data_IF_485624485330
#
_entry.id   IF_485624485330
#
_cell.length_a   1.000
_cell.length_b   1.000
_cell.length_c   1.000
_cell.angle_alpha   90.00
_cell.angle_beta   90.00
_cell.angle_gamma   90.00
#
_symmetry.space_group_name_H-M   'P 1'
#
loop_
_entity.id
_entity.type
_entity.pdbx_description
1 polymer ?
#
# COMPACT_ATOMS: atom_id res chain seq x y z
N UNK A 1 36.49 26.38 -75.15
CA UNK A 1 35.14 25.84 -74.36
C UNK A 1 34.55 24.99 -74.44
N UNK A 2 34.26 24.12 -72.88
CA UNK A 2 34.13 23.06 -72.64
C UNK A 2 33.28 23.29 -71.21
N UNK A 3 31.89 23.06 -71.65
CA UNK A 3 30.66 23.01 -70.47
C UNK A 3 30.65 22.32 -69.41
N UNK A 4 30.62 22.88 -67.98
CA UNK A 4 30.44 21.89 -67.00
C UNK A 4 28.88 21.69 -66.54
N UNK A 5 28.81 20.61 -65.88
CA UNK A 5 27.36 19.81 -65.72
C UNK A 5 27.72 19.38 -64.14
N UNK A 6 27.55 19.70 -63.67
CA UNK A 6 27.54 19.68 -61.77
C UNK A 6 25.95 19.00 -62.19
N UNK A 7 26.15 17.71 -60.88
CA UNK A 7 24.67 17.00 -60.94
C UNK A 7 24.48 17.13 -59.38
N UNK A 8 23.56 17.53 -59.45
CA UNK A 8 22.95 17.92 -57.73
C UNK A 8 22.04 16.60 -57.35
N UNK A 9 22.93 15.58 -56.63
CA UNK A 9 22.75 14.48 -55.60
C UNK A 9 21.35 15.05 -54.55
N UNK A 10 20.56 15.22 -54.96
CA UNK A 10 19.30 15.08 -53.84
C UNK A 10 19.44 14.09 -53.02
N UNK A 11 19.65 14.41 -51.36
CA UNK A 11 19.64 13.17 -50.41
C UNK A 11 18.35 13.58 -49.65
N UNK A 12 17.49 12.48 -49.94
CA UNK A 12 16.29 12.04 -49.27
C UNK A 12 16.55 11.56 -47.89
N UNK A 13 16.32 12.34 -46.81
CA UNK A 13 16.22 12.46 -45.70
C UNK A 13 15.31 11.68 -45.29
N UNK A 14 14.97 10.34 -44.61
CA UNK A 14 14.06 9.61 -44.61
C UNK A 14 13.72 10.16 -42.87
N UNK A 15 12.89 10.70 -42.31
CA UNK A 15 12.51 11.38 -41.01
C UNK A 15 11.53 9.86 -40.60
N UNK A 16 12.62 9.22 -39.74
CA UNK A 16 11.94 7.56 -38.76
C UNK A 16 11.71 8.57 -37.72
N UNK A 17 10.22 7.62 -37.63
CA UNK A 17 9.04 8.57 -35.92
C UNK A 17 10.65 8.21 -35.38
N UNK A 18 10.34 8.86 -33.91
CA UNK A 18 11.59 8.86 -32.60
C UNK A 18 10.88 8.13 -32.03
N UNK A 19 11.26 7.20 -31.30
CA UNK A 19 10.77 6.29 -30.33
C UNK A 19 10.55 7.32 -29.59
N UNK A 20 9.27 7.77 -28.82
CA UNK A 20 9.00 8.89 -27.86
C UNK A 20 9.67 8.55 -26.43
N UNK A 21 10.32 9.39 -25.94
CA UNK A 21 11.78 9.01 -25.37
C UNK A 21 11.15 8.59 -24.33
N UNK A 22 10.83 7.50 -23.32
CA UNK A 22 9.93 7.03 -22.40
C UNK A 22 11.03 7.74 -21.12
N UNK A 23 9.70 8.73 -19.91
CA UNK A 23 10.18 9.38 -19.07
C UNK A 23 10.62 8.42 -18.19
N UNK A 24 12.10 9.27 -17.53
CA UNK A 24 12.51 8.59 -16.13
C UNK A 24 11.75 8.23 -15.19
N UNK A 25 10.45 9.44 -15.50
CA UNK A 25 9.51 9.33 -14.05
C UNK A 25 8.34 8.26 -14.15
N UNK A 26 8.31 7.31 -15.46
CA UNK A 26 6.66 7.06 -15.75
C UNK A 26 6.38 6.43 -14.49
N UNK A 27 4.87 6.67 -14.05
CA UNK A 27 4.06 5.86 -13.03
C UNK A 27 5.09 5.86 -11.37
N UNK A 28 6.02 6.82 -11.08
CA UNK A 28 6.17 7.01 -10.02
C UNK A 28 5.08 7.18 -8.85
N UNK A 29 4.10 8.60 -9.19
CA UNK A 29 3.16 9.25 -8.83
C UNK A 29 1.78 8.81 -9.06
N UNK A 30 1.50 7.44 -9.70
CA UNK A 30 0.22 6.93 -9.84
C UNK A 30 0.21 6.12 -9.03
N UNK A 31 -1.43 5.64 -8.84
CA UNK A 31 -1.68 5.10 -7.56
C UNK A 31 -1.48 3.38 -7.70
N UNK A 32 -0.82 3.20 -9.08
CA UNK A 32 -0.58 1.57 -8.74
C UNK A 32 0.43 1.56 -9.93
N UNK A 33 1.57 0.75 -9.57
CA UNK A 33 3.10 0.02 -10.35
C UNK A 33 2.59 -0.98 -10.68
N UNK A 34 2.42 -1.70 -12.10
CA UNK A 34 2.69 -3.47 -12.71
C UNK A 34 3.91 -3.55 -13.21
N UNK A 35 4.15 -4.39 -11.73
CA UNK A 35 5.54 -5.17 -12.78
C UNK A 35 5.09 -5.68 -14.61
N UNK A 36 6.24 -5.95 -14.72
CA UNK A 36 6.36 -6.34 -16.70
C UNK A 36 5.40 -5.90 -17.02
N UNK A 37 4.60 -4.75 -17.05
CA UNK A 37 3.53 -3.96 -17.96
C UNK A 37 4.37 -2.88 -18.27
N UNK A 38 4.08 -1.97 -19.77
CA UNK A 38 4.16 -0.84 -19.60
C UNK A 38 2.66 0.27 -19.36
N UNK A 39 3.69 1.22 -19.09
CA UNK A 39 3.14 2.44 -18.34
C UNK A 39 2.82 3.46 -19.96
N UNK A 40 1.39 3.99 -19.61
CA UNK A 40 0.66 5.04 -20.55
C UNK A 40 0.18 6.27 -19.77
N UNK A 41 0.60 7.19 -20.19
CA UNK A 41 -0.30 8.11 -19.81
C UNK A 41 -1.74 8.87 -20.32
N UNK A 42 -2.65 9.14 -19.71
CA UNK A 42 -3.79 8.54 -20.54
C UNK A 42 -5.15 7.88 -19.97
N UNK A 43 -6.53 7.99 -19.91
CA UNK A 43 -7.40 7.44 -19.48
C UNK A 43 -7.31 5.52 -20.00
N UNK A 44 -7.45 4.53 -19.28
CA UNK A 44 -8.01 3.21 -19.93
C UNK A 44 -8.52 3.46 -21.09
N UNK A 45 -7.85 2.87 -22.45
CA UNK A 45 -8.52 2.31 -23.63
C UNK A 45 -10.12 1.82 -23.49
N UNK A 46 -11.37 2.58 -23.91
CA UNK A 46 -12.38 2.16 -23.72
C UNK A 46 -12.86 1.41 -25.37
N UNK A 47 -13.74 0.63 -24.85
CA UNK A 47 -14.62 -0.23 -26.36
C UNK A 47 -15.47 -1.40 -26.15
N UNK A 48 -16.04 -1.60 -27.04
CA UNK A 48 -16.86 -3.38 -27.24
C UNK A 48 -16.18 -4.04 -27.90
N UNK A 49 -15.61 -3.82 -29.16
CA UNK A 49 -15.02 -4.38 -30.09
C UNK A 49 -14.19 -5.64 -29.97
N UNK A 50 -13.40 -5.20 -28.85
CA UNK A 50 -11.90 -5.87 -28.46
C UNK A 50 -12.67 -7.31 -27.78
N UNK A 51 -11.18 -8.16 -26.82
CA UNK A 51 -11.45 -9.01 -26.62
C UNK A 51 -12.13 -8.76 -24.41
N UNK A 52 -13.09 -9.38 -24.59
CA UNK A 52 -13.58 -9.60 -23.08
C UNK A 52 -12.25 -10.42 -21.86
N UNK A 53 -12.17 -9.67 -20.87
CA UNK A 53 -11.92 -10.35 -19.35
C UNK A 53 -12.86 -10.99 -19.21
N UNK A 54 -12.63 -12.45 -19.17
CA UNK A 54 -13.64 -13.86 -19.22
C UNK A 54 -13.58 -13.97 -17.16
N UNK A 55 -12.76 -13.59 -16.66
CA UNK A 55 -12.39 -13.86 -15.71
C UNK A 55 -11.18 -13.10 -14.63
N UNK A 56 -11.44 -12.61 -13.61
CA UNK A 56 -10.61 -11.97 -12.69
C UNK A 56 -10.69 -12.91 -10.94
N UNK A 57 -9.31 -12.79 -10.72
CA UNK A 57 -9.11 -13.38 -9.46
C UNK A 57 -8.40 -12.89 -8.64
N UNK A 58 -8.23 -12.43 -7.05
CA UNK A 58 -7.19 -12.54 -6.25
C UNK A 58 -8.01 -12.98 -4.74
N UNK A 59 -6.51 -13.55 -4.34
CA UNK A 59 -6.73 -14.71 -3.02
C UNK A 59 -7.02 -13.50 -1.64
N UNK A 60 -7.22 -12.18 -1.92
CA UNK A 60 -7.73 -11.26 -0.94
C UNK A 60 -7.83 -9.90 -1.51
N UNK A 61 -9.28 -9.35 -1.18
CA UNK A 61 -9.75 -8.13 -1.88
C UNK A 61 -9.29 -6.67 -0.99
N UNK A 62 -8.46 -7.31 0.03
CA UNK A 62 -8.17 -6.37 1.22
C UNK A 62 -6.50 -5.98 1.03
N UNK A 63 -6.38 -4.56 1.11
CA UNK A 63 -5.33 -4.17 0.58
C UNK A 63 -4.53 -3.56 1.52
N UNK A 64 -3.76 -3.27 2.21
CA UNK A 64 -2.60 -2.26 2.90
C UNK A 64 -2.19 -1.12 2.36
N UNK A 65 -2.07 0.00 2.66
CA UNK A 65 -1.84 1.04 2.24
C UNK A 65 0.06 0.89 1.81
N UNK A 66 0.44 1.23 1.08
CA UNK A 66 1.74 0.64 0.38
C UNK A 66 2.31 -0.63 0.33
N UNK A 67 0.98 -1.33 0.24
CA UNK A 67 0.83 -2.76 -0.33
C UNK A 67 2.00 -3.01 -1.98
N UNK A 68 2.69 -3.87 -1.39
CA UNK A 68 3.24 -4.35 -2.59
C UNK A 68 3.26 -5.86 -3.24
N UNK A 69 3.96 -6.26 -4.23
CA UNK A 69 3.72 -7.63 -5.10
C UNK A 69 2.06 -8.37 -5.03
N UNK A 70 1.39 -7.25 -4.60
CA UNK A 70 -0.12 -8.37 -5.33
C UNK A 70 -0.47 -8.34 -6.41
N UNK A 71 -0.55 -10.22 -6.47
CA UNK A 71 -1.20 -10.50 -7.40
C UNK A 71 -2.54 -10.74 -7.67
N UNK A 72 -2.78 -10.46 -9.18
CA UNK A 72 -4.22 -10.41 -9.62
C UNK A 72 -4.31 -11.31 -11.19
N UNK A 73 -4.51 -12.50 -11.52
CA UNK A 73 -4.91 -13.01 -12.20
C UNK A 73 -6.37 -13.25 -13.05
N UNK A 74 -5.93 -13.96 -14.26
CA UNK A 74 -7.59 -13.74 -15.02
C UNK A 74 -7.60 -14.60 -16.34
N UNK A 75 -8.17 -14.35 -17.12
CA UNK A 75 -8.87 -15.23 -18.23
C UNK A 75 -9.67 -14.12 -18.98
N UNK A 76 -9.03 -14.24 -20.59
CA UNK A 76 -9.13 -13.46 -21.50
C UNK A 76 -9.80 -14.15 -22.58
N UNK A 77 -10.49 -13.74 -23.55
CA UNK A 77 -10.58 -14.27 -24.97
C UNK A 77 -9.39 -14.55 -25.45
N UNK A 78 -9.33 -16.29 -26.61
CA UNK A 78 -7.91 -16.36 -26.94
C UNK A 78 -7.31 -15.80 -27.83
N UNK A 79 -7.93 -14.41 -28.70
CA UNK A 79 -7.67 -13.44 -29.52
C UNK A 79 -7.04 -12.15 -28.99
N UNK A 80 -7.16 -12.46 -27.44
CA UNK A 80 -6.27 -11.24 -26.80
C UNK A 80 -5.06 -11.35 -26.72
N UNK A 81 -3.82 -10.20 -27.24
CA UNK A 81 -3.00 -9.89 -27.19
C UNK A 81 -2.60 -9.51 -25.93
N UNK A 82 -3.23 -7.91 -25.79
CA UNK A 82 -3.03 -7.64 -23.96
C UNK A 82 -4.11 -7.36 -23.07
N UNK A 83 -3.87 -7.20 -21.95
CA UNK A 83 -4.58 -6.63 -21.42
C UNK A 83 -4.53 -5.30 -20.61
N UNK A 84 -5.08 -3.85 -20.68
CA UNK A 84 -4.80 -2.98 -20.13
C UNK A 84 -5.67 -2.69 -18.37
N UNK A 85 -5.11 -2.07 -17.50
CA UNK A 85 -4.93 -1.93 -16.07
C UNK A 85 -5.12 -0.50 -15.61
N UNK A 86 -6.37 0.00 -14.91
CA UNK A 86 -6.22 1.20 -14.40
C UNK A 86 -7.02 1.61 -13.01
N UNK A 87 -6.82 2.62 -12.14
CA UNK A 87 -7.64 2.85 -11.39
C UNK A 87 -8.41 4.73 -12.10
N UNK A 88 -9.27 4.28 -12.77
CA UNK A 88 -9.73 5.48 -13.66
C UNK A 88 -10.28 6.65 -12.17
N UNK A 89 -10.95 5.91 -10.99
CA UNK A 89 -11.25 7.34 -10.37
C UNK A 89 -10.69 7.97 -9.39
N UNK A 90 -9.23 7.35 -9.68
CA UNK A 90 -7.89 8.06 -8.97
C UNK A 90 -7.08 8.41 -10.15
N UNK A 91 -6.51 8.29 -11.36
CA UNK A 91 -5.42 8.92 -12.21
C UNK A 91 -6.25 8.48 -13.38
N UNK A 92 -5.56 9.19 -14.33
CA UNK A 92 -5.61 9.63 -15.90
C UNK A 92 -4.67 8.32 -16.48
N UNK A 93 -4.42 7.60 -16.19
CA UNK A 93 -3.09 6.37 -16.28
C UNK A 93 -3.49 5.48 -16.50
N UNK A 94 -2.83 4.28 -17.15
CA UNK A 94 -2.63 3.06 -17.08
C UNK A 94 -1.55 2.09 -17.37
N UNK A 95 -2.01 0.91 -17.01
CA UNK A 95 -0.92 0.11 -17.48
C UNK A 95 -0.83 -0.99 -18.72
N UNK A 96 -0.40 -1.64 -19.75
CA UNK A 96 -1.13 -2.52 -20.54
C UNK A 96 0.32 -3.86 -20.32
N UNK A 97 -0.20 -4.69 -20.20
CA UNK A 97 0.65 -6.53 -20.37
C UNK A 97 0.16 -7.25 -21.27
N UNK A 98 0.77 -8.14 -21.82
CA UNK A 98 0.88 -8.95 -22.34
C UNK A 98 -0.50 -10.58 -22.18
N UNK A 99 -1.15 -10.77 -23.20
CA UNK A 99 -1.96 -12.01 -22.98
C UNK A 99 -0.84 -13.01 -22.60
N UNK A 100 -1.29 -13.79 -21.79
CA UNK A 100 -0.15 -14.72 -21.14
C UNK A 100 -0.86 -16.49 -22.57
N UNK A 101 -0.36 -17.24 -22.32
CA UNK A 101 -1.02 -18.64 -22.45
C UNK A 101 -2.00 -19.27 -22.96
N UNK A 102 -2.42 -19.81 -23.80
CA UNK A 102 -3.80 -20.49 -23.23
C UNK A 102 -3.85 -21.23 -22.09
N UNK A 103 -4.90 -21.37 -21.37
CA UNK A 103 -5.01 -21.38 -20.47
C UNK A 103 -5.65 -23.45 -20.72
N UNK A 104 -5.30 -24.25 -20.28
CA UNK A 104 -5.66 -25.93 -20.45
C UNK A 104 -6.51 -25.67 -19.94
N UNK A 105 -7.19 -25.64 -18.94
CA UNK A 105 -8.82 -25.98 -18.79
C UNK A 105 -9.90 -25.04 -19.81
N UNK A 106 -9.19 -24.01 -20.53
CA UNK A 106 -10.54 -23.08 -21.42
C UNK A 106 -9.42 -23.22 -22.12
N UNK A 107 -9.54 -23.62 -23.30
CA UNK A 107 -8.43 -23.76 -24.75
C UNK A 107 -8.97 -22.48 -25.35
N UNK A 108 -10.42 -21.88 -25.38
CA UNK A 108 -11.04 -20.83 -26.12
C UNK A 108 -10.16 -19.63 -25.09
N UNK A 109 -9.36 -19.59 -24.19
CA UNK A 109 -9.56 -18.15 -23.05
C UNK A 109 -7.55 -18.43 -23.16
N UNK A 110 -7.13 -17.05 -23.00
CA UNK A 110 -5.60 -16.76 -22.64
C UNK A 110 -5.55 -16.55 -21.16
N UNK A 111 -4.84 -16.81 -20.68
CA UNK A 111 -4.09 -16.51 -18.90
C UNK A 111 -4.02 -15.54 -18.96
N UNK A 112 -3.81 -14.30 -18.30
CA UNK A 112 -3.07 -13.15 -17.41
C UNK A 112 -2.97 -13.12 -16.05
N UNK A 113 -1.78 -12.13 -15.51
CA UNK A 113 -1.25 -12.07 -14.19
C UNK A 113 -0.53 -10.66 -14.53
N UNK A 114 -1.17 -10.12 -13.32
CA UNK A 114 -0.37 -9.15 -12.48
C UNK A 114 0.14 -8.72 -11.42
N UNK A 115 1.38 -8.44 -11.04
CA UNK A 115 1.86 -8.06 -9.88
C UNK A 115 1.79 -6.43 -9.90
N UNK A 116 1.30 -6.03 -9.10
CA UNK A 116 0.80 -5.15 -8.48
C UNK A 116 1.46 -3.81 -7.23
N UNK A 117 1.98 -3.37 -7.31
CA UNK A 117 2.67 -2.48 -6.39
C UNK A 117 1.61 -0.95 -6.00
N UNK A 118 0.83 -0.72 -4.78
CA UNK A 118 -0.22 0.42 -4.50
C UNK A 118 0.79 1.55 -3.87
N UNK A 119 0.34 2.77 -4.10
CA UNK A 119 0.78 3.98 -3.67
C UNK A 119 0.11 4.06 -2.04
N UNK A 120 1.04 4.34 -1.06
CA UNK A 120 0.71 4.74 0.36
C UNK A 120 -0.92 5.80 0.46
N UNK A 121 -0.66 6.66 -0.63
CA UNK A 121 -1.50 7.65 -0.97
C UNK A 121 -3.15 7.26 -1.44
N UNK A 122 -3.16 5.94 -1.59
CA UNK A 122 -4.82 5.79 -2.35
C UNK A 122 -5.42 6.05 -1.01
N UNK A 123 -6.54 6.84 -1.10
CA UNK A 123 -7.89 6.56 -0.37
C UNK A 123 -8.29 5.56 -0.04
N UNK A 124 -8.76 5.04 1.53
CA UNK A 124 -8.74 4.21 2.38
C UNK A 124 -10.62 3.90 1.77
N UNK A 125 -10.75 2.60 1.71
CA UNK A 125 -12.23 2.35 1.36
C UNK A 125 -12.37 1.53 -0.08
N UNK A 126 -13.18 1.20 -0.59
CA UNK A 126 -13.57 0.53 -2.19
C UNK A 126 -13.27 1.34 -3.44
N UNK A 127 -12.08 0.75 -3.07
CA UNK A 127 -11.95 1.32 -4.92
C UNK A 127 -11.54 0.35 -5.90
N UNK A 128 -12.28 0.84 -7.16
CA UNK A 128 -12.80 0.02 -8.11
C UNK A 128 -11.24 -0.19 -9.29
N UNK A 129 -10.54 -1.09 -9.71
CA UNK A 129 -9.83 -1.41 -10.86
C UNK A 129 -10.60 -1.85 -12.04
N UNK A 130 -10.41 -1.42 -13.49
CA UNK A 130 -10.75 -1.44 -14.18
C UNK A 130 -9.54 -2.39 -15.50
N UNK A 131 -10.37 -3.48 -16.10
CA UNK A 131 -9.66 -4.25 -16.98
C UNK A 131 -10.11 -4.08 -18.58
N UNK A 132 -9.56 -4.24 -18.96
CA UNK A 132 -9.99 -4.59 -20.72
C UNK A 132 -9.12 -5.52 -21.73
N UNK A 133 -9.42 -6.55 -22.33
CA UNK A 133 -8.75 -6.96 -23.19
C UNK A 133 -8.76 -6.60 -24.49
N UNK A 134 -7.24 -6.30 -24.90
CA UNK A 134 -7.28 -5.90 -26.16
C UNK A 134 -6.82 -6.72 -27.27
N UNK A 135 -7.30 -6.84 -28.27
CA UNK A 135 -7.24 -7.55 -29.96
C UNK A 135 -5.87 -6.77 -30.82
N UNK A 136 -5.75 -7.94 -31.71
CA UNK A 136 -3.97 -7.68 -32.25
C UNK A 136 -3.97 -6.55 -33.53
N UNK A 137 -5.39 -5.97 -32.98
CA UNK A 137 -5.66 -4.45 -34.03
C UNK A 137 -5.62 -3.45 -33.55
N UNK A 138 -5.53 -3.44 -31.53
CA UNK A 138 -5.31 -2.53 -30.89
C UNK A 138 -6.78 -2.51 -30.23
N UNK A 139 -7.59 -2.87 -30.87
CA UNK A 139 -9.34 -2.56 -30.04
C UNK A 139 -9.19 -2.96 -28.84
N UNK A 140 -9.74 -2.24 -27.64
CA UNK A 140 -10.14 -2.12 -26.72
C UNK A 140 -11.74 -3.11 -26.31
N UNK A 141 -11.68 -4.16 -25.74
CA UNK A 141 -13.38 -4.53 -25.41
C UNK A 141 -13.92 -4.45 -24.50
N UNK A 142 -14.94 -4.67 -23.65
CA UNK A 142 -15.92 -4.95 -23.15
C UNK A 142 -14.98 -3.90 -21.13
N UNK A 143 -15.19 -3.24 -20.86
CA UNK A 143 -15.10 -3.25 -19.33
C UNK A 143 -15.08 -4.07 -18.31
N UNK A 144 -14.21 -4.58 -17.49
CA UNK A 144 -14.53 -5.69 -16.49
C UNK A 144 -14.04 -5.05 -15.29
N UNK A 145 -14.54 -5.07 -13.88
CA UNK A 145 -14.52 -4.62 -12.95
C UNK A 145 -13.75 -5.64 -11.42
N UNK A 146 -12.70 -4.99 -11.01
CA UNK A 146 -12.60 -5.42 -9.22
C UNK A 146 -12.50 -4.66 -8.55
N UNK A 147 -13.11 -4.51 -7.72
CA UNK A 147 -13.20 -3.85 -6.39
C UNK A 147 -12.24 -4.63 -5.26
N UNK A 148 -11.50 -3.95 -4.38
CA UNK A 148 -10.49 -3.66 -4.03
C UNK A 148 -10.41 -2.68 -2.99
N UNK A 149 -10.53 -3.36 -1.48
CA UNK A 149 -10.82 -2.41 0.01
C UNK A 149 -9.51 -2.41 0.54
N UNK A 150 -9.06 -0.64 0.50
CA UNK A 150 -7.87 -0.41 0.75
C UNK A 150 -8.02 0.29 2.19
N UNK A 151 -7.43 -0.46 3.45
CA UNK A 151 -7.68 -0.51 4.70
C UNK A 151 -7.01 0.81 5.22
N UNK A 152 -7.11 1.53 5.74
CA UNK A 152 -6.67 3.11 6.21
C UNK A 152 -5.39 2.77 7.36
N UNK A 153 -4.31 3.41 6.84
CA UNK A 153 -2.81 3.89 7.68
C UNK A 153 -2.78 3.42 8.74
N UNK A 154 -4.07 4.06 9.54
CA UNK A 154 -4.39 4.47 10.93
C UNK A 154 -5.40 2.96 11.25
N UNK A 155 -5.06 2.04 12.27
CA UNK A 155 -5.93 1.10 12.13
C UNK A 155 -7.44 1.53 12.50
N UNK A 156 -8.48 1.09 11.91
CA UNK A 156 -10.00 1.29 12.34
C UNK A 156 -11.06 0.49 12.36
N UNK A 157 -10.31 -1.30 12.62
CA UNK A 157 -11.14 -1.77 13.04
C UNK A 157 -12.09 -2.14 11.51
N UNK A 158 -11.22 -1.69 10.10
CA UNK A 158 -12.10 -2.51 8.65
C UNK A 158 -12.94 -1.59 8.47
N UNK A 159 -13.55 -0.53 9.76
CA UNK A 159 -14.79 0.68 9.19
C UNK A 159 -14.70 1.11 7.63
N UNK A 160 -13.72 1.32 7.20
CA UNK A 160 -13.61 1.64 5.68
C UNK A 160 -14.12 1.07 4.69
N UNK A 161 -13.83 -0.30 4.85
CA UNK A 161 -14.63 -1.78 3.89
C UNK A 161 -15.79 -1.98 4.44
N UNK A 162 -16.28 -2.15 5.75
CA UNK A 162 -17.56 -2.39 6.08
C UNK A 162 -17.82 -1.03 7.65
N UNK A 163 -18.68 -0.12 6.78
CA UNK A 163 -18.34 0.69 7.65
C UNK A 163 -19.60 0.39 8.57
N UNK A 164 -20.72 -0.74 9.01
CA UNK A 164 -21.03 -1.96 10.08
C UNK A 164 -20.25 -2.04 11.52
N UNK A 165 -18.95 -2.32 11.02
CA UNK A 165 -18.05 -2.15 11.98
C UNK A 165 -18.03 -0.91 12.91
N UNK A 166 -18.01 -1.23 14.11
CA UNK A 166 -17.75 -0.04 14.99
C UNK A 166 -15.87 0.83 14.83
N UNK A 167 -15.82 2.04 14.76
CA UNK A 167 -14.13 2.30 14.70
C UNK A 167 -13.66 1.94 16.32
N UNK A 168 -12.34 1.40 16.45
CA UNK A 168 -11.71 1.43 17.74
C UNK A 168 -12.02 2.41 18.51
N UNK A 169 -12.31 2.59 19.84
CA UNK A 169 -12.25 3.72 20.51
C UNK A 169 -11.34 4.55 20.87
N UNK A 170 -9.91 3.71 20.83
CA UNK A 170 -7.99 4.55 21.15
C UNK A 170 -7.43 3.68 19.89
N UNK A 171 -6.46 4.53 19.73
CA UNK A 171 -5.27 3.97 18.73
C UNK A 171 -4.22 4.78 18.72
N UNK A 172 -3.54 4.08 19.07
CA UNK A 172 -2.01 4.84 19.90
C UNK A 172 -0.75 4.10 18.73
N UNK A 173 -0.28 5.26 18.26
CA UNK A 173 0.71 4.89 16.65
C UNK A 173 1.98 5.72 17.24
N UNK A 174 3.07 4.86 16.72
CA UNK A 174 4.28 5.39 16.59
C UNK A 174 4.51 5.50 14.82
N UNK A 175 5.11 6.74 14.04
CA UNK A 175 5.60 6.60 13.19
C UNK A 175 7.13 7.47 12.88
N UNK A 176 7.88 6.62 11.97
CA UNK A 176 9.27 7.06 11.72
C UNK A 176 9.28 7.02 10.36
N UNK A 177 10.28 7.93 9.87
CA UNK A 177 10.72 8.38 9.19
C UNK A 177 11.75 7.95 8.09
N UNK A 178 12.44 7.28 8.16
CA UNK A 178 13.35 6.22 7.59
C UNK A 178 13.42 4.60 8.49
N UNK A 179 13.68 4.00 7.24
CA UNK A 179 13.51 2.17 7.87
C UNK A 179 14.63 2.21 8.88
N UNK A 180 13.82 1.75 9.71
CA UNK A 180 14.83 1.88 11.41
C UNK A 180 13.84 0.86 12.01
N UNK A 181 14.03 -0.23 13.18
CA UNK A 181 13.29 -0.80 14.33
C UNK A 181 13.11 -0.33 15.07
N UNK A 182 12.00 0.72 15.39
CA UNK A 182 11.68 1.65 16.73
C UNK A 182 10.20 0.84 17.20
N UNK A 183 10.26 0.55 18.37
CA UNK A 183 9.16 -0.15 19.06
C UNK A 183 8.37 0.76 19.65
N UNK A 184 7.12 0.46 19.60
CA UNK A 184 6.24 1.40 20.17
C UNK A 184 6.09 0.54 21.70
N UNK A 185 6.23 1.12 22.82
CA UNK A 185 5.71 0.46 23.92
C UNK A 185 4.70 1.81 24.69
N UNK A 186 3.97 0.50 25.60
CA UNK A 186 2.81 1.48 25.76
C UNK A 186 2.79 0.69 27.43
N UNK A 187 2.89 2.05 28.70
CA UNK A 187 2.95 1.39 30.37
C UNK A 187 1.59 1.44 30.19
N UNK A 188 0.64 0.63 31.14
CA UNK A 188 -0.75 0.65 31.10
C UNK A 188 -1.03 0.87 32.57
N UNK A 189 -1.81 1.49 33.34
CA UNK A 189 -2.54 1.39 34.26
C UNK A 189 -1.49 0.65 35.36
N UNK A 190 -2.29 -0.57 35.27
CA UNK A 190 -2.05 -1.43 36.25
C UNK A 190 -0.47 -1.93 35.99
N UNK A 191 0.61 -1.40 35.12
CA UNK A 191 2.05 -1.47 35.78
C UNK A 191 2.57 -2.17 34.48
N UNK A 192 1.63 -2.73 33.85
CA UNK A 192 2.56 -3.79 32.40
C UNK A 192 2.81 -3.30 31.59
N UNK A 193 3.72 -3.31 30.49
CA UNK A 193 3.87 -3.04 29.40
C UNK A 193 3.63 -3.98 28.35
N UNK A 194 3.32 -3.63 27.32
CA UNK A 194 2.76 -3.93 26.05
C UNK A 194 4.07 -3.70 25.15
N UNK A 195 4.66 -4.26 24.55
CA UNK A 195 5.77 -4.21 23.82
C UNK A 195 5.25 -5.43 22.57
N UNK A 196 6.45 -4.92 21.73
CA UNK A 196 6.84 -6.16 20.39
C UNK A 196 6.82 -7.85 20.64
N UNK A 197 7.16 -7.94 21.98
CA UNK A 197 7.89 -9.04 22.35
C UNK A 197 6.27 -10.01 23.61
N UNK A 198 5.39 -8.32 24.24
CA UNK A 198 4.54 -9.14 24.78
C UNK A 198 3.20 -7.81 24.17
N UNK A 199 2.55 -8.41 23.14
CA UNK A 199 2.17 -7.62 22.14
C UNK A 199 0.38 -7.22 22.54
N UNK A 200 -0.17 -8.15 23.61
CA UNK A 200 -1.25 -8.39 23.89
C UNK A 200 -1.36 -7.75 25.60
N UNK A 201 -2.41 -6.86 25.44
CA UNK A 201 -2.78 -6.24 26.35
C UNK A 201 -4.03 -6.94 27.45
N UNK A 202 -4.45 -8.43 26.54
CA UNK A 202 -5.34 -9.28 27.63
C UNK A 202 -4.52 -10.50 27.35
N UNK A 203 -3.97 -10.89 28.55
CA UNK A 203 -3.20 -12.19 28.54
C UNK A 203 -4.32 -13.17 27.75
N UNK A 204 -4.10 -13.93 27.10
CA UNK A 204 -4.72 -15.45 26.63
C UNK A 204 -5.56 -16.12 27.66
N UNK A 205 -6.26 -16.83 27.08
CA UNK A 205 -6.69 -17.63 28.31
C UNK A 205 -5.86 -18.73 28.50
N UNK A 206 -6.42 -19.97 29.77
CA UNK A 206 -5.26 -20.92 29.62
C UNK A 206 -4.76 -21.59 28.30
N UNK A 207 -6.33 -21.78 27.70
CA UNK A 207 -6.02 -23.13 26.86
C UNK A 207 -5.03 -22.37 25.19
N UNK A 208 -4.46 -20.89 25.79
CA UNK A 208 -3.62 -20.53 24.62
C UNK A 208 -4.99 -19.68 23.67
N UNK A 209 -5.96 -19.32 23.70
CA UNK A 209 -7.35 -19.07 22.63
C UNK A 209 -6.76 -17.72 23.10
N UNK A 210 -6.44 -16.64 21.91
CA UNK A 210 -6.72 -15.18 21.94
C UNK A 210 -7.71 -14.19 21.38
N UNK A 211 -8.83 -13.41 21.95
CA UNK A 211 -10.03 -13.05 21.44
C UNK A 211 -9.55 -12.18 20.27
N UNK A 212 -9.67 -12.04 19.13
CA UNK A 212 -9.56 -11.17 18.15
C UNK A 212 -9.49 -9.99 17.77
N UNK A 213 -10.50 -9.48 19.19
CA UNK A 213 -10.78 -8.07 19.08
C UNK A 213 -9.77 -7.46 20.53
N UNK A 214 -9.10 -8.31 21.10
CA UNK A 214 -8.54 -8.37 21.95
C UNK A 214 -7.44 -7.11 22.14
N UNK A 215 -7.11 -5.94 22.83
CA UNK A 215 -6.01 -4.81 22.03
C UNK A 215 -4.96 -5.30 22.21
N UNK A 216 -4.32 -4.88 21.07
CA UNK A 216 -3.18 -5.66 20.73
C UNK A 216 -1.96 -4.69 19.70
N UNK A 217 -0.80 -4.94 19.76
CA UNK A 217 -0.10 -4.21 18.85
C UNK A 217 0.16 -5.22 17.39
N UNK A 218 -0.17 -4.19 16.77
CA UNK A 218 -0.39 -4.86 15.21
C UNK A 218 0.52 -5.51 14.33
N UNK A 219 1.56 -5.02 14.29
CA UNK A 219 2.86 -5.20 14.12
C UNK A 219 4.65 -4.88 14.68
N UNK A 220 5.34 -6.13 14.38
CA UNK A 220 6.79 -5.33 14.98
C UNK A 220 7.39 -4.75 13.44
N UNK A 221 7.65 -3.59 13.61
CA UNK A 221 7.98 -3.12 12.11
C UNK A 221 9.35 -2.57 12.43
N UNK A 222 9.95 -3.27 10.85
CA UNK A 222 11.78 -3.07 10.41
C UNK A 222 12.28 -3.94 11.55
N UNK A 223 11.89 -5.46 12.10
CA UNK A 223 11.98 -6.26 12.96
C UNK A 223 13.23 -6.49 12.46
N UNK A 224 14.48 -6.32 13.04
CA UNK A 224 15.81 -6.61 12.64
C UNK A 224 16.42 -6.23 11.27
N UNK A 225 15.75 -5.22 11.09
CA UNK A 225 15.87 -4.43 9.92
C UNK A 225 15.47 -4.68 8.82
N UNK A 226 14.46 -5.33 8.17
CA UNK A 226 13.96 -6.08 7.59
C UNK A 226 12.53 -5.26 7.11
N UNK A 227 12.79 -4.57 5.97
CA UNK A 227 11.97 -3.72 5.56
C UNK A 227 10.19 -4.17 5.22
N UNK A 228 9.16 -3.66 5.40
CA UNK A 228 7.80 -4.04 5.60
C UNK A 228 7.46 -3.05 5.13
N UNK A 229 7.73 -1.56 4.49
CA UNK A 229 6.91 -0.50 3.80
C UNK A 229 6.05 0.18 4.57
N UNK A 230 5.80 -0.03 5.86
CA UNK A 230 5.13 0.54 7.10
C UNK A 230 5.80 1.83 7.48
N UNK A 231 7.16 1.89 8.40
CA UNK A 231 7.35 2.38 9.10
C UNK A 231 6.53 3.45 10.12
N UNK A 232 5.89 2.02 11.06
CA UNK A 232 5.04 2.47 11.87
C UNK A 232 4.18 1.12 12.86
N UNK A 233 4.33 1.67 14.05
CA UNK A 233 3.59 0.31 14.73
C UNK A 233 2.18 1.15 15.30
N UNK A 234 0.93 0.19 15.69
CA UNK A 234 0.03 0.91 16.30
C UNK A 234 -0.68 -0.30 17.20
N UNK A 235 -0.78 0.51 18.42
CA UNK A 235 -1.74 -0.49 19.54
C UNK A 235 -3.44 0.39 19.44
N UNK A 236 -3.99 -0.89 19.22
CA UNK A 236 -5.46 -0.66 18.51
C UNK A 236 -6.05 -1.45 20.05
N UNK A 237 -7.34 -0.09 20.70
CA UNK A 237 -8.57 -0.50 21.66
C UNK A 237 -9.54 -0.52 20.92
N UNK A 238 -10.19 -1.96 20.99
CA UNK A 238 -11.86 -1.75 20.40
C UNK A 238 -12.56 -0.79 21.59
N UNK A 239 -12.41 -1.28 23.01
CA UNK A 239 -13.15 -0.61 23.62
C UNK A 239 -11.75 0.49 24.62
N UNK A 240 -12.47 1.55 25.00
CA UNK A 240 -11.37 2.82 25.87
C UNK A 240 -11.15 1.98 27.10
N UNK A 241 -9.72 2.23 27.39
CA UNK A 241 -8.85 1.26 28.50
C UNK A 241 -9.13 1.96 29.23
N UNK A 242 -9.29 1.62 30.86
CA UNK A 242 -9.59 2.59 32.10
C UNK A 242 -8.24 3.40 32.60
N UNK A 243 -8.61 4.60 32.73
CA UNK A 243 -6.52 4.69 33.58
C UNK A 243 -6.24 5.29 32.75
N UNK A 244 -4.78 5.96 33.45
CA UNK A 244 -3.66 6.70 32.31
C UNK A 244 -2.73 5.15 31.73
N UNK A 245 -2.47 6.03 30.47
CA UNK A 245 -1.74 5.49 29.63
C UNK A 245 -0.16 6.28 29.35
N UNK A 246 0.92 5.46 29.53
CA UNK A 246 2.16 5.71 28.97
C UNK A 246 2.43 5.57 27.78
N UNK A 247 2.51 6.41 26.71
CA UNK A 247 3.48 5.85 25.83
C UNK A 247 4.90 6.55 25.08
N UNK A 248 5.49 5.55 24.84
CA UNK A 248 6.90 5.60 24.85
C UNK A 248 7.34 5.18 23.38
N UNK A 249 9.15 5.26 22.79
CA UNK A 249 9.09 4.84 21.64
C UNK A 249 10.46 3.76 22.19
N UNK A 250 11.07 3.62 21.47
CA UNK A 250 12.32 2.55 21.66
C UNK A 250 13.16 2.16 20.09
N UNK A 251 14.48 3.28 20.28
CA UNK A 251 15.50 2.50 18.88
C UNK A 251 15.54 1.25 19.09
N UNK A 252 15.53 0.07 18.85
CA UNK A 252 16.13 -1.52 18.76
C UNK A 252 17.29 -1.18 17.93
N UNK A 253 17.00 -0.41 17.13
CA UNK A 253 18.07 -0.77 15.70
C UNK A 253 17.87 0.86 14.53
N UNK A 254 19.09 1.09 14.31
CA UNK A 254 18.91 2.35 13.77
C UNK A 254 19.19 1.75 11.81
N UNK A 255 19.29 0.78 11.42
CA UNK A 255 19.34 0.10 10.40
C UNK A 255 20.18 0.98 9.84
N UNK A 256 21.55 1.32 10.15
CA UNK A 256 22.28 2.08 8.88
C UNK A 256 21.68 3.86 9.02
N UNK A 257 20.92 3.93 10.09
CA UNK A 257 20.76 5.50 9.65
C UNK A 257 21.36 6.04 10.69
N UNK A 258 21.57 7.38 10.85
CA UNK A 258 22.66 8.09 11.71
C UNK A 258 21.18 8.74 12.56
N UNK A 259 20.19 8.80 12.20
CA UNK A 259 19.64 9.85 13.37
C UNK A 259 17.84 8.77 13.04
N UNK A 260 17.35 8.51 13.55
CA UNK A 260 15.48 8.34 13.25
C UNK A 260 14.60 9.20 14.00
N UNK A 261 13.83 10.26 13.15
CA UNK A 261 12.85 11.16 13.92
C UNK A 261 11.40 10.13 13.86
N UNK A 262 10.84 10.53 15.26
CA UNK A 262 9.40 9.64 15.33
C UNK A 262 8.22 10.77 15.66
N UNK A 263 6.97 10.50 15.45
CA UNK A 263 6.20 11.12 16.34
C UNK A 263 5.30 9.63 16.70
N UNK A 264 4.75 9.80 17.90
CA UNK A 264 3.67 9.10 18.91
C UNK A 264 2.21 10.13 18.21
N UNK A 265 1.48 9.32 18.06
CA UNK A 265 -0.20 10.02 17.93
C UNK A 265 -1.19 8.81 18.73
N UNK A 266 -2.15 9.62 18.97
CA UNK A 266 -3.16 9.15 19.51
C UNK A 266 -4.43 9.57 18.47
N UNK A 267 -4.89 8.67 18.42
CA UNK A 267 -6.32 8.97 17.94
C UNK A 267 -7.84 8.39 18.30
N UNK A 268 -8.85 8.60 18.20
CA UNK A 268 -9.97 8.64 18.82
C UNK A 268 -11.40 8.62 17.91
N UNK A 269 -12.62 8.28 18.33
CA UNK A 269 -13.17 8.36 17.25
C UNK A 269 -13.86 9.65 17.31
N UNK A 270 -14.16 10.76 16.11
CA UNK A 270 -14.80 11.84 16.30
C UNK A 270 -16.31 11.86 17.06
N UNK A 271 -16.76 13.13 17.10
CA UNK A 271 -17.97 13.16 17.78
C UNK A 271 -19.19 12.46 17.10
N UNK A 272 -19.17 12.39 15.58
CA UNK A 272 -19.95 11.44 15.05
C UNK A 272 -19.86 10.20 14.53
N UNK A 273 -18.95 9.80 15.54
CA UNK A 273 -18.24 7.71 15.33
C UNK A 273 -17.87 7.50 13.90
N UNK A 274 -17.72 8.71 13.05
CA UNK A 274 -17.49 8.43 11.58
C UNK A 274 -16.08 8.57 10.95
N UNK A 275 -14.89 8.94 11.76
CA UNK A 275 -13.86 8.64 11.70
C UNK A 275 -12.94 8.92 12.89
N UNK A 276 -11.44 8.66 13.07
CA UNK A 276 -10.77 8.64 14.14
C UNK A 276 -9.99 9.75 13.75
N UNK A 277 -10.19 10.79 14.65
CA UNK A 277 -9.62 12.26 15.14
C UNK A 277 -8.24 12.23 16.05
N UNK A 278 -7.44 13.00 15.38
CA UNK A 278 -5.99 13.12 15.92
C UNK A 278 -6.38 14.36 17.50
N UNK A 279 -6.14 13.50 18.83
CA UNK A 279 -6.56 13.94 19.78
C UNK A 279 -5.21 14.45 20.33
N UNK A 280 -3.80 13.90 20.35
CA UNK A 280 -2.95 14.28 20.58
C UNK A 280 -1.56 13.68 19.65
N UNK A 281 -0.31 14.79 20.26
CA UNK A 281 0.64 14.30 19.25
C UNK A 281 2.29 14.88 19.89
N UNK A 282 3.17 13.94 20.03
CA UNK A 282 4.29 14.30 20.89
C UNK A 282 5.20 13.30 19.69
N UNK A 283 6.54 14.51 19.64
CA UNK A 283 7.90 13.34 18.49
C UNK A 283 9.28 14.00 19.18
N UNK A 284 9.87 13.26 18.43
CA UNK A 284 11.51 13.16 19.09
C UNK A 284 12.58 12.76 17.78
N UNK A 285 13.64 13.02 18.18
CA UNK A 285 14.51 12.48 17.82
C UNK A 285 15.83 11.36 18.04
N UNK A 286 15.75 10.48 17.73
CA UNK A 286 16.60 9.38 17.97
C UNK A 286 18.16 9.66 17.40
N UNK A 287 19.31 9.56 18.22
CA UNK A 287 20.40 9.55 17.85
C UNK A 287 21.22 7.80 17.89
N UNK A 288 21.10 7.47 16.69
CA UNK A 288 21.75 5.84 16.69
C UNK A 288 22.67 5.70 17.73
N UNK A 289 24.29 6.27 17.88
CA UNK A 289 24.82 5.98 18.73
C UNK A 289 24.73 6.00 20.24
N UNK A 290 23.39 6.55 20.37
CA UNK A 290 22.90 6.76 22.05
C UNK A 290 21.82 5.90 22.16
N UNK A 291 21.16 6.09 21.49
CA UNK A 291 19.68 5.05 21.46
C UNK A 291 19.29 3.88 20.91
N UNK A 292 20.27 3.46 19.56
CA UNK A 292 20.27 1.80 19.31
C UNK A 292 20.71 0.84 19.74
N UNK A 293 20.54 -0.22 20.97
CA UNK A 293 20.57 -0.29 22.09
C UNK A 293 20.01 -1.53 22.28
N UNK A 294 19.07 -1.99 21.47
CA UNK A 294 18.15 -3.09 21.39
C UNK A 294 17.44 -3.05 22.34
N UNK A 295 17.48 -4.39 22.80
CA UNK A 295 16.44 -4.29 24.05
C UNK A 295 16.84 -3.60 25.47
N UNK A 296 18.24 -3.54 25.68
CA UNK A 296 18.84 -3.09 26.57
C UNK A 296 18.50 -1.49 26.68
N UNK A 297 18.13 -0.96 25.38
CA UNK A 297 17.89 0.70 25.90
C UNK A 297 16.77 1.36 26.67
N UNK A 298 16.78 2.43 27.15
CA UNK A 298 15.51 2.94 28.07
C UNK A 298 14.71 3.25 26.72
N UNK A 299 13.74 3.02 26.81
CA UNK A 299 12.47 3.47 26.12
C UNK A 299 11.72 5.30 26.62
N UNK A 300 12.03 6.27 26.05
CA UNK A 300 11.59 7.50 25.82
C UNK A 300 9.99 7.48 26.44
N UNK A 301 9.90 8.16 27.16
CA UNK A 301 8.69 8.74 26.97
C UNK A 301 7.98 10.09 25.89
N UNK A 302 6.59 10.06 25.81
CA UNK A 302 6.84 10.64 24.54
C UNK A 302 5.41 11.65 24.91
N UNK A 303 4.01 10.94 25.46
CA UNK A 303 2.98 11.57 26.08
C UNK A 303 2.63 10.31 26.99
N UNK A 304 1.25 10.96 27.49
CA UNK A 304 0.28 10.31 28.24
C UNK A 304 -1.00 10.76 28.01
N UNK A 305 -2.23 9.33 28.11
CA UNK A 305 -3.29 9.46 27.18
C UNK A 305 -3.92 9.31 28.89
N UNK A 306 -4.87 9.82 28.83
CA UNK A 306 -6.24 9.90 30.01
C UNK A 306 -7.51 9.31 29.62
N UNK A 307 -7.87 8.50 30.29
CA UNK A 307 -9.34 8.10 29.53
C UNK A 307 -10.64 9.40 30.41
N UNK A 308 -10.11 10.23 30.58
CA UNK A 308 -10.92 11.40 30.92
C UNK A 308 -11.12 12.74 30.38
N UNK A 309 -9.86 13.32 29.61
CA UNK A 309 -9.75 14.19 28.43
C UNK A 309 -10.86 14.38 27.28
#
# INVERSE_FOLDING_TARGET
MRRVRFLAFAAAIALLPACDSASPRLGIDTPMRVSRAQFFEGPLPEGEDGQRITYISTNNPTVYPGASGKTIDGRVDNEAVAIAVAFPELSDTHWVLPAGATAPESPDERTWSIEADFSREIPSGWQTLHFVGIDADGKPGPRRELDLCFLPRIPDNGHACDPSRALPELVIVVDFNVDADVDLEVLMPDGRWVTAKTPLVIAPEKNGETDPESPRLDRDSLSMCVADGWNQEALVFAERPEGNIGVYARLFESCGHPSVRYRARIFEPNDEGTELELKDEGHGVFLSKYDARGSSGTPVHILEWNAGD
#
